data_IF_393356465621
#
_entry.id   IF_393356465621
#
_cell.length_a   1.000
_cell.length_b   1.000
_cell.length_c   1.000
_cell.angle_alpha   90.00
_cell.angle_beta   90.00
_cell.angle_gamma   90.00
#
_symmetry.space_group_name_H-M   'P 1'
#
loop_
_entity.id
_entity.type
_entity.pdbx_description
1 polymer ?
#
# COMPACT_ATOMS: atom_id res chain seq x y z
N UNK A 1 1.06 -8.79 -6.27
CA UNK A 1 -0.43 -8.74 -6.17
C UNK A 1 -0.67 -9.81 -4.55
N UNK A 2 -1.78 -9.61 -3.84
CA UNK A 2 -1.96 -9.81 -2.97
C UNK A 2 -2.40 -11.34 -2.88
N UNK A 3 -2.44 -12.55 -1.70
CA UNK A 3 -3.38 -13.32 -1.88
C UNK A 3 -4.31 -13.80 -1.45
N UNK A 4 -5.48 -14.57 -2.31
CA UNK A 4 -6.76 -14.27 -2.13
C UNK A 4 -7.34 -13.75 -0.70
N UNK A 5 -6.90 -14.39 0.07
CA UNK A 5 -7.56 -14.50 1.96
C UNK A 5 -7.00 -12.83 1.98
N UNK A 6 -6.17 -12.61 1.78
CA UNK A 6 -6.33 -11.31 1.73
C UNK A 6 -7.30 -9.99 1.22
N UNK A 7 -7.51 -10.57 0.27
CA UNK A 7 -8.48 -9.83 -0.71
C UNK A 7 -9.80 -9.74 0.41
N UNK A 8 -10.26 -10.99 0.50
CA UNK A 8 -10.98 -11.59 1.21
C UNK A 8 -11.33 -11.22 2.69
N UNK A 9 -10.25 -10.68 3.43
CA UNK A 9 -10.29 -9.97 4.26
C UNK A 9 -10.45 -8.38 4.63
N UNK A 10 -9.84 -7.82 3.07
CA UNK A 10 -10.33 -6.19 2.98
C UNK A 10 -11.01 -6.36 2.25
N UNK A 11 -12.10 -7.12 1.53
CA UNK A 11 -13.68 -6.92 1.79
C UNK A 11 -14.54 -6.94 2.68
N UNK A 12 -14.67 -7.91 3.63
CA UNK A 12 -14.68 -7.69 4.72
C UNK A 12 -14.41 -6.62 5.83
N UNK A 13 -13.67 -5.89 6.03
CA UNK A 13 -13.02 -4.78 6.24
C UNK A 13 -14.03 -3.51 5.82
N UNK A 14 -13.90 -4.05 4.38
CA UNK A 14 -14.45 -2.65 3.53
C UNK A 14 -16.18 -2.33 3.95
N UNK A 15 -16.36 -3.39 3.60
CA UNK A 15 -18.21 -3.49 4.39
C UNK A 15 -18.37 -3.21 5.56
N UNK A 16 -17.91 -3.21 6.64
CA UNK A 16 -17.89 -3.55 8.08
C UNK A 16 -17.68 -1.52 8.48
N UNK A 17 -16.50 -1.27 7.23
CA UNK A 17 -16.11 0.37 7.64
C UNK A 17 -17.15 1.27 6.46
N UNK A 18 -17.40 0.77 5.55
CA UNK A 18 -18.30 1.47 4.56
C UNK A 18 -19.84 1.47 4.19
N UNK A 19 -19.95 -0.34 4.43
CA UNK A 19 -21.24 -0.55 4.95
C UNK A 19 -21.26 -0.58 2.73
N UNK A 20 -20.38 -0.78 1.88
CA UNK A 20 -20.45 -1.45 0.82
C UNK A 20 -19.83 -2.63 0.48
N UNK A 21 -20.39 -3.23 -0.57
CA UNK A 21 -20.26 -4.51 -1.31
C UNK A 21 -19.02 -4.05 -2.54
N UNK A 22 -18.21 -5.28 -2.47
CA UNK A 22 -17.00 -4.96 -3.89
C UNK A 22 -17.40 -6.24 -4.26
N UNK A 23 -17.44 -6.22 -5.65
CA UNK A 23 -16.52 -6.83 -6.31
C UNK A 23 -15.25 -7.58 -6.30
N UNK A 24 -14.90 -8.89 -6.78
CA UNK A 24 -13.90 -9.55 -6.69
C UNK A 24 -12.51 -8.32 -7.23
N UNK A 25 -13.39 -7.89 -8.13
CA UNK A 25 -12.20 -7.38 -9.09
C UNK A 25 -11.77 -5.96 -8.70
N UNK A 26 -13.04 -5.05 -7.91
CA UNK A 26 -12.50 -4.22 -7.51
C UNK A 26 -12.20 -3.51 -5.95
N UNK A 27 -12.46 -5.26 -5.51
CA UNK A 27 -11.80 -5.60 -3.81
C UNK A 27 -10.03 -5.88 -4.33
N UNK A 28 -9.81 -6.64 -5.55
CA UNK A 28 -8.45 -6.63 -5.74
C UNK A 28 -7.58 -5.59 -6.37
N UNK A 29 -8.44 -4.65 -7.23
CA UNK A 29 -7.78 -3.59 -7.26
C UNK A 29 -7.53 -2.62 -6.25
N UNK A 30 -8.24 -2.25 -5.54
CA UNK A 30 -8.26 -1.13 -4.24
C UNK A 30 -7.52 -2.01 -3.23
N UNK A 31 -7.33 -3.01 -2.93
CA UNK A 31 -6.44 -3.90 -1.90
C UNK A 31 -4.86 -3.54 -1.98
N UNK A 32 -4.66 -4.16 -3.60
CA UNK A 32 -3.30 -4.14 -3.81
C UNK A 32 -2.99 -2.16 -4.23
N UNK A 33 -3.43 -1.14 -4.45
CA UNK A 33 -3.42 -0.19 -4.62
C UNK A 33 -2.76 0.80 -2.89
N UNK A 34 -3.51 0.19 -2.63
CA UNK A 34 -3.54 0.57 -0.67
C UNK A 34 -2.03 0.03 -0.32
N UNK A 35 -1.84 -1.26 -0.44
CA UNK A 35 -0.48 -1.94 0.28
C UNK A 35 0.66 -1.84 -0.70
N UNK A 36 0.58 -1.32 -2.20
CA UNK A 36 1.47 -0.43 -3.26
C UNK A 36 1.76 0.84 -2.53
N UNK A 37 0.72 1.69 -2.08
CA UNK A 37 0.80 3.04 -1.66
C UNK A 37 1.91 3.49 -0.67
N UNK A 38 1.45 2.12 0.47
CA UNK A 38 2.00 2.46 2.02
C UNK A 38 3.27 1.68 1.52
N UNK A 39 3.32 0.60 0.41
CA UNK A 39 5.10 0.59 0.25
C UNK A 39 5.33 1.85 -0.18
N UNK A 40 5.36 2.67 -1.29
CA UNK A 40 5.79 3.45 -1.58
C UNK A 40 5.76 4.77 -0.81
N UNK A 41 5.40 4.57 0.29
CA UNK A 41 5.51 5.96 1.49
C UNK A 41 6.28 5.53 2.46
N UNK A 42 6.25 3.91 2.84
CA UNK A 42 7.09 3.86 4.05
C UNK A 42 8.02 2.48 4.12
N UNK A 43 8.04 1.96 2.91
CA UNK A 43 9.21 1.03 2.60
C UNK A 43 10.85 1.62 2.39
N UNK A 44 11.71 1.47 3.13
CA UNK A 44 13.01 1.44 3.08
C UNK A 44 13.79 1.62 1.87
N UNK A 45 13.00 0.50 1.15
CA UNK A 45 13.99 0.56 -0.29
C UNK A 45 13.86 1.46 -1.33
N UNK A 46 13.03 2.73 -0.97
CA UNK A 46 12.50 3.83 -2.02
C UNK A 46 13.49 5.03 -0.88
N UNK A 47 14.04 4.85 0.14
CA UNK A 47 14.89 5.67 1.08
C UNK A 47 16.45 4.78 0.78
N UNK A 48 16.81 3.80 0.20
CA UNK A 48 18.41 3.35 -0.49
C UNK A 48 18.29 4.70 -1.28
N UNK A 49 18.79 5.51 -0.49
CA UNK A 49 19.87 7.06 -0.99
C UNK A 49 21.59 6.62 -1.42
N UNK A 50 21.75 6.62 -2.26
CA UNK A 50 23.64 6.49 -2.87
C UNK A 50 24.37 6.85 -1.61
N UNK A 51 24.87 5.61 -1.08
CA UNK A 51 25.61 6.21 0.22
C UNK A 51 26.70 7.16 0.10
N UNK A 52 26.72 7.83 -1.04
CA UNK A 52 27.81 8.76 -1.12
C UNK A 52 27.30 10.21 -0.52
N UNK A 53 25.63 10.33 -0.53
CA UNK A 53 25.52 11.12 0.30
C UNK A 53 25.55 11.74 1.26
N UNK A 54 27.02 11.74 1.85
CA UNK A 54 27.54 12.46 3.43
C UNK A 54 26.26 13.14 3.83
N UNK A 55 25.08 12.46 4.79
CA UNK A 55 24.25 12.96 5.49
C UNK A 55 23.46 14.26 5.87
N UNK A 56 23.81 15.62 4.30
CA UNK A 56 23.49 16.48 4.39
C UNK A 56 21.89 16.80 4.07
N UNK A 57 21.21 17.10 4.66
CA UNK A 57 20.05 17.70 3.96
C UNK A 57 19.94 18.41 3.17
N UNK A 58 19.71 18.79 2.08
CA UNK A 58 19.36 20.48 1.71
C UNK A 58 18.58 21.36 1.88
N UNK A 59 19.29 21.87 2.76
CA UNK A 59 18.67 23.25 3.20
C UNK A 59 17.58 24.34 2.32
N UNK A 60 16.56 24.66 1.92
CA UNK A 60 15.80 25.08 1.50
C UNK A 60 16.49 26.85 1.45
#
# INVERSE_FOLDING_TARGET
>A
MLPQKAIEEFKKIYKKSYGVELSDEEATDKANRLVNLYKAVYSDEVWKLPKDLNGEIPKK
#
